data_IF_370745117037
#
_entry.id   IF_370745117037
#
_cell.length_a   1.000
_cell.length_b   1.000
_cell.length_c   1.000
_cell.angle_alpha   90.00
_cell.angle_beta   90.00
_cell.angle_gamma   90.00
#
_symmetry.space_group_name_H-M   'P 1'
#
loop_
_entity.id
_entity.type
_entity.pdbx_description
1 polymer ?
#
# COMPACT_ATOMS: atom_id res chain seq x y z
N UNK A 1 -11.20 7.96 4.13
CA UNK A 1 -10.36 7.82 3.55
C UNK A 1 -10.14 6.97 2.18
N UNK A 2 -10.09 7.98 1.08
CA UNK A 2 -10.43 6.75 0.31
C UNK A 2 -10.55 7.75 -1.13
N UNK A 3 -11.54 8.60 -1.32
CA UNK A 3 -12.54 9.31 -2.04
C UNK A 3 -11.41 10.66 -2.90
N UNK A 4 -9.81 10.34 -2.88
CA UNK A 4 -8.91 10.79 -3.07
C UNK A 4 -8.09 10.85 -4.27
N UNK A 5 -8.05 9.32 -4.32
CA UNK A 5 -7.25 8.18 -5.16
C UNK A 5 -8.82 7.62 -6.49
N UNK A 6 -9.80 7.30 -5.87
CA UNK A 6 -10.77 6.89 -6.77
C UNK A 6 -12.24 7.55 -6.30
N UNK A 7 -13.42 8.02 -6.87
CA UNK A 7 -14.41 8.23 -6.36
C UNK A 7 -15.38 7.20 -5.99
N UNK A 8 -15.19 6.08 -4.52
CA UNK A 8 -15.76 5.46 -4.13
C UNK A 8 -17.47 5.29 -4.10
N UNK A 9 -18.02 4.56 -4.94
CA UNK A 9 -19.46 4.31 -3.67
C UNK A 9 -19.37 3.35 -3.08
N UNK A 10 -20.38 2.90 -1.91
CA UNK A 10 -20.67 1.67 -1.27
C UNK A 10 -20.24 0.36 -2.24
N UNK A 11 -21.29 0.33 -3.50
CA UNK A 11 -20.80 -1.08 -4.14
C UNK A 11 -19.48 -1.40 -4.87
N UNK A 12 -18.78 -0.16 -5.15
CA UNK A 12 -17.37 -0.74 -5.05
C UNK A 12 -16.39 -0.68 -4.12
N UNK A 13 -16.86 -0.28 -3.38
CA UNK A 13 -16.09 -0.22 -1.70
C UNK A 13 -15.90 -1.50 -1.61
N UNK A 14 -17.31 -2.31 -1.37
CA UNK A 14 -17.22 -4.16 -0.86
C UNK A 14 -16.32 -4.57 -2.14
N UNK A 15 -16.35 -4.28 -3.68
CA UNK A 15 -15.41 -5.06 -4.45
C UNK A 15 -14.25 -4.51 -4.05
N UNK A 16 -13.87 -3.44 -3.75
CA UNK A 16 -12.36 -3.43 -3.45
C UNK A 16 -11.78 -4.60 -1.57
N UNK A 17 -13.09 -4.25 -1.18
CA UNK A 17 -12.39 -4.99 0.41
C UNK A 17 -12.69 -6.42 0.23
N UNK A 18 -13.14 -7.09 -0.65
CA UNK A 18 -13.17 -8.44 -1.18
C UNK A 18 -11.60 -9.01 -2.02
N UNK A 19 -11.27 -7.80 -3.25
CA UNK A 19 -10.34 -8.26 -3.79
C UNK A 19 -9.36 -8.64 -2.95
N UNK A 20 -9.08 -6.98 -2.04
CA UNK A 20 -7.70 -6.88 -0.75
C UNK A 20 -7.61 -8.22 0.05
N UNK A 21 -8.83 -8.53 0.16
CA UNK A 21 -9.24 -9.52 1.53
C UNK A 21 -8.90 -11.12 0.74
N UNK A 22 -9.02 -10.98 -0.16
CA UNK A 22 -8.81 -12.47 -1.23
C UNK A 22 -7.82 -12.32 -1.02
N UNK A 23 -6.56 -11.48 -1.69
CA UNK A 23 -5.10 -11.32 -2.12
C UNK A 23 -4.71 -11.75 -0.49
N UNK A 24 -5.23 -10.77 0.30
CA UNK A 24 -4.37 -11.26 1.73
C UNK A 24 -4.80 -12.66 2.48
N UNK A 25 -5.75 -13.33 1.93
CA UNK A 25 -6.03 -14.77 2.38
C UNK A 25 -5.03 -15.35 1.75
N UNK A 26 -4.96 -15.32 0.46
CA UNK A 26 -4.32 -15.85 -0.50
C UNK A 26 -2.73 -16.34 -0.07
N UNK A 27 -1.79 -14.96 0.25
CA UNK A 27 -1.15 -14.91 0.30
C UNK A 27 -0.31 -15.57 1.92
N UNK A 28 -1.09 -14.68 3.34
CA UNK A 28 -1.41 -15.55 4.07
C UNK A 28 -1.27 -17.36 4.59
N UNK A 29 -2.15 -17.90 3.34
CA UNK A 29 -1.89 -19.49 3.03
C UNK A 29 -0.59 -20.07 2.67
N UNK A 30 -0.28 -19.09 1.78
CA UNK A 30 1.38 -19.07 1.53
C UNK A 30 2.54 -18.49 2.05
N UNK A 31 2.43 -18.20 4.03
CA UNK A 31 3.19 -18.11 4.38
C UNK A 31 3.68 -16.61 4.06
N UNK A 32 3.65 -15.95 3.31
CA UNK A 32 4.22 -14.47 2.50
C UNK A 32 3.88 -13.28 4.20
N UNK A 33 4.69 -12.49 4.59
CA UNK A 33 4.25 -11.92 4.38
C UNK A 33 4.07 -10.55 3.74
N UNK A 34 2.75 -10.15 3.69
CA UNK A 34 2.39 -9.58 2.64
C UNK A 34 2.14 -8.19 3.28
N UNK A 35 2.23 -6.48 2.84
CA UNK A 35 1.60 -5.19 3.22
C UNK A 35 0.25 -5.17 3.16
N UNK A 36 -1.02 -5.05 3.72
CA UNK A 36 -2.36 -5.02 3.15
C UNK A 36 -2.87 -4.03 2.17
N UNK A 37 -1.73 -2.58 3.12
CA UNK A 37 -1.83 -0.81 2.16
C UNK A 37 -1.78 -1.27 1.06
N UNK A 38 -0.67 -2.37 0.46
CA UNK A 38 -0.35 -2.33 -1.23
C UNK A 38 -1.79 -3.08 -1.49
N UNK A 39 -2.39 -4.52 -1.03
CA UNK A 39 -3.56 -4.43 -1.93
C UNK A 39 -4.45 -4.15 -1.61
N UNK A 40 -4.76 -3.63 -0.82
CA UNK A 40 -5.83 -2.46 -0.43
C UNK A 40 -6.02 -1.43 -1.76
N UNK A 41 -4.36 -0.70 -2.37
CA UNK A 41 -4.52 0.42 -2.93
C UNK A 41 -4.58 -0.02 -4.48
N UNK A 42 -4.02 -1.40 -4.43
CA UNK A 42 -4.13 -2.10 -5.50
C UNK A 42 -5.66 -2.59 -6.36
N UNK A 43 -6.41 -2.58 -5.32
CA UNK A 43 -7.64 -3.13 -5.44
C UNK A 43 -8.46 -1.84 -5.64
N UNK A 44 -8.03 -0.62 -5.12
CA UNK A 44 -8.49 0.72 -5.50
C UNK A 44 -8.07 1.30 -6.75
N UNK A 45 -7.21 1.19 -7.54
CA UNK A 45 -6.85 1.53 -8.36
C UNK A 45 -7.32 0.66 -9.69
N UNK A 46 -7.51 -1.06 -9.12
CA UNK A 46 -7.97 -1.48 -10.70
C UNK A 46 -9.55 -1.36 -10.62
N UNK A 47 -10.49 -1.14 -9.70
CA UNK A 47 -11.55 -0.75 -9.60
C UNK A 47 -12.13 0.41 -10.18
N UNK A 48 -11.25 1.55 -9.55
CA UNK A 48 -11.35 2.79 -10.52
C UNK A 48 -10.87 2.80 -12.06
N UNK A 49 -9.94 2.30 -12.58
CA UNK A 49 -9.75 2.04 -13.97
C UNK A 49 -10.81 1.20 -14.34
N UNK A 50 -11.59 0.60 -14.05
CA UNK A 50 -11.99 -0.22 -14.72
C UNK A 50 -13.54 0.06 -15.09
N UNK A 51 -13.87 1.36 -14.05
CA UNK A 51 -15.04 2.30 -13.93
C UNK A 51 -14.98 3.33 -14.78
N UNK A 52 -13.62 3.88 -15.05
CA UNK A 52 -13.57 5.11 -15.46
C UNK A 52 -12.00 5.24 -15.49
N UNK A 53 -11.33 5.06 -16.91
CA UNK A 53 -10.13 5.61 -17.55
C UNK A 53 -9.51 6.97 -16.76
N UNK A 54 -9.80 7.76 -16.72
CA UNK A 54 -9.42 9.01 -16.13
C UNK A 54 -10.12 9.06 -14.67
N UNK A 55 -10.71 8.01 -13.74
CA UNK A 55 -11.27 8.07 -12.65
C UNK A 55 -10.05 8.22 -11.46
N UNK A 56 -8.89 8.17 -11.67
CA UNK A 56 -7.57 7.56 -10.85
C UNK A 56 -7.04 8.99 -10.63
N UNK A 57 -6.61 9.21 -9.85
CA UNK A 57 -5.60 10.45 -9.37
C UNK A 57 -4.45 10.07 -9.77
N UNK A 58 -3.48 9.13 -10.40
CA UNK A 58 -2.04 9.01 -10.87
C UNK A 58 -1.13 10.11 -10.40
N UNK A 59 -1.56 11.61 -10.13
CA UNK A 59 -0.41 12.67 -9.19
C UNK A 59 -0.39 11.72 -7.56
N UNK A 60 -1.39 11.73 -7.22
CA UNK A 60 -1.29 11.07 -5.86
C UNK A 60 -0.98 9.53 -5.68
N UNK A 61 -1.29 8.86 -6.40
CA UNK A 61 -1.02 7.74 -6.35
C UNK A 61 1.17 7.40 -6.53
N UNK A 62 1.03 8.21 -7.17
CA UNK A 62 3.15 8.45 -7.55
C UNK A 62 3.44 8.93 -5.93
N UNK A 63 2.82 10.13 -5.76
CA UNK A 63 3.28 10.83 -4.48
C UNK A 63 3.53 9.33 -3.34
N UNK A 64 2.06 8.93 -3.22
CA UNK A 64 2.33 7.65 -2.42
C UNK A 64 3.59 6.30 -2.51
N UNK A 65 3.88 6.31 -4.02
CA UNK A 65 4.29 5.26 -4.31
C UNK A 65 5.77 5.90 -4.13
N UNK A 66 6.40 7.14 -3.98
CA UNK A 66 7.31 7.27 -4.00
C UNK A 66 8.05 7.24 -2.13
N UNK A 67 6.37 7.71 -1.52
CA UNK A 67 6.94 7.78 0.05
C UNK A 67 7.21 6.28 0.01
N UNK A 68 6.56 5.16 -0.24
CA UNK A 68 6.79 3.65 -0.21
C UNK A 68 8.57 3.45 -0.35
N UNK A 69 8.53 3.86 -1.68
CA UNK A 69 10.44 3.74 -2.15
C UNK A 69 11.34 4.66 -0.65
N UNK A 70 10.62 5.46 0.00
CA UNK A 70 11.59 6.59 0.42
C UNK A 70 11.62 5.66 1.82
N UNK A 71 10.39 5.54 2.17
CA UNK A 71 10.32 5.04 3.75
C UNK A 71 11.54 3.71 4.41
N UNK A 72 11.93 2.85 3.23
CA UNK A 72 12.78 1.50 3.26
C UNK A 72 13.83 2.24 3.15
N UNK A 73 14.58 2.75 2.63
CA UNK A 73 16.20 3.32 2.85
C UNK A 73 16.07 4.07 4.17
N UNK A 74 15.23 5.08 4.43
CA UNK A 74 14.93 5.75 5.65
C UNK A 74 14.87 4.99 7.12
N UNK A 75 14.22 4.08 7.14
CA UNK A 75 14.36 3.37 8.23
C UNK A 75 15.12 2.12 8.44
N UNK A 76 15.58 2.07 7.29
CA UNK A 76 17.26 1.19 7.07
C UNK A 76 18.44 1.66 7.69
N UNK A 77 18.62 3.38 7.29
CA UNK A 77 19.45 3.95 8.22
C UNK A 77 19.13 4.21 9.61
N UNK A 78 17.83 4.29 9.95
CA UNK A 78 17.78 4.52 11.40
C UNK A 78 17.91 3.54 12.09
N UNK A 79 17.27 2.53 11.63
CA UNK A 79 17.95 1.26 12.25
C UNK A 79 19.75 0.34 12.07
N UNK A 80 20.19 1.02 11.33
CA UNK A 80 21.50 0.97 11.06
C UNK A 80 22.66 1.70 12.12
N UNK A 81 21.90 3.17 12.43
CA UNK A 81 22.79 4.06 13.37
C UNK A 81 21.96 3.43 14.60
N UNK A 82 21.02 3.41 15.24
CA UNK A 82 20.43 2.99 16.26
C UNK A 82 21.21 1.33 16.65
N UNK A 83 22.00 0.85 15.85
CA UNK A 83 22.75 -0.87 15.93
C UNK A 83 23.99 -0.23 16.38
N UNK A 84 24.70 1.02 15.73
CA UNK A 84 25.88 1.30 15.70
C UNK A 84 26.08 2.01 16.81
N UNK A 85 24.89 2.72 17.61
CA UNK A 85 25.13 3.78 18.62
C UNK A 85 25.04 2.66 19.73
N UNK A 86 24.44 1.43 19.78
CA UNK A 86 24.32 0.35 20.85
C UNK A 86 25.66 -0.18 20.89
N UNK A 87 26.48 -0.50 20.05
CA UNK A 87 28.03 -1.43 19.67
C UNK A 87 28.72 -0.28 20.04
N UNK A 88 28.60 1.32 20.23
CA UNK A 88 29.52 1.75 20.46
C UNK A 88 29.86 2.11 22.26
N UNK A 89 28.38 1.88 22.77
CA UNK A 89 28.06 2.09 24.32
C UNK A 89 28.54 0.56 25.08
N UNK A 90 28.74 -0.57 24.27
CA UNK A 90 28.83 -2.13 24.89
C UNK A 90 30.22 -2.38 24.80
#
# INVERSE_FOLDING_TARGET
>A
MGNDLTKITPSSGFTIEIGAASTVLVASKIGLPISTTHCKVGSVIMVGRIRNKQGVNWKLFRNIAAAWILTVPLTALCSAAAMALLQLAL
#
